data_IF_937536406647
#
_entry.id   IF_937536406647
#
_cell.length_a   1.000
_cell.length_b   1.000
_cell.length_c   1.000
_cell.angle_alpha   90.00
_cell.angle_beta   90.00
_cell.angle_gamma   90.00
#
_symmetry.space_group_name_H-M   'P 1'
#
loop_
_entity.id
_entity.type
_entity.pdbx_description
1 polymer ?
#
# COMPACT_ATOMS: atom_id res chain seq x y z
N UNK A 1 -13.87 15.88 -22.09
CA UNK A 1 -13.20 16.42 -20.68
C UNK A 1 -11.44 15.91 -20.33
N UNK A 2 -10.61 15.81 -20.27
CA UNK A 2 -9.65 15.13 -20.07
C UNK A 2 -9.90 14.78 -18.79
N UNK A 3 -9.10 13.64 -18.22
CA UNK A 3 -9.11 13.16 -17.13
C UNK A 3 -9.09 13.89 -16.26
N UNK A 4 -7.60 14.70 -16.23
CA UNK A 4 -7.23 15.99 -14.95
C UNK A 4 -8.08 16.71 -14.90
N UNK A 5 -8.62 17.27 -15.81
CA UNK A 5 -9.47 18.19 -15.69
C UNK A 5 -10.91 18.28 -15.18
N UNK A 6 -11.45 16.74 -15.29
CA UNK A 6 -12.13 16.34 -14.37
C UNK A 6 -12.32 15.78 -12.80
N UNK A 7 -11.05 15.86 -12.35
CA UNK A 7 -10.75 15.61 -10.61
C UNK A 7 -10.41 16.94 -10.36
N UNK A 8 -9.66 17.81 -11.17
CA UNK A 8 -9.54 19.19 -10.85
C UNK A 8 -10.84 19.78 -10.64
N UNK A 9 -11.81 19.45 -11.40
CA UNK A 9 -12.92 20.37 -11.26
C UNK A 9 -14.13 19.82 -10.20
N UNK A 10 -13.62 18.51 -9.74
CA UNK A 10 -14.41 17.75 -8.64
C UNK A 10 -13.68 18.48 -7.59
N UNK A 11 -12.31 18.16 -7.27
CA UNK A 11 -11.53 18.66 -6.07
C UNK A 11 -11.75 20.49 -5.69
N UNK A 12 -12.33 21.33 -6.94
CA UNK A 12 -12.68 22.63 -6.80
C UNK A 12 -14.10 23.18 -5.94
N UNK A 13 -14.81 21.71 -5.86
CA UNK A 13 -15.68 21.47 -5.17
C UNK A 13 -15.87 21.53 -3.65
N UNK A 14 -14.76 21.12 -3.50
CA UNK A 14 -14.10 21.26 -2.17
C UNK A 14 -14.91 20.15 -1.38
N UNK A 15 -14.80 19.49 -1.69
CA UNK A 15 -14.98 17.62 -0.85
C UNK A 15 -14.27 17.45 0.07
N UNK A 16 -14.80 16.46 0.93
CA UNK A 16 -14.00 16.77 2.30
C UNK A 16 -13.01 15.31 2.22
N UNK A 17 -13.51 14.49 0.71
CA UNK A 17 -12.04 13.81 0.57
C UNK A 17 -12.10 13.24 -0.52
N UNK A 18 -10.76 12.76 -1.11
CA UNK A 18 -11.17 12.26 -2.74
C UNK A 18 -11.27 11.02 -2.85
N UNK A 19 -12.58 9.65 -2.89
CA UNK A 19 -11.91 8.97 -3.42
C UNK A 19 -12.01 8.22 -4.92
N UNK A 20 -11.40 7.00 -5.20
CA UNK A 20 -11.70 6.41 -6.90
C UNK A 20 -11.76 5.02 -6.65
N UNK A 21 -11.78 4.51 -8.21
CA UNK A 21 -12.43 3.19 -7.85
C UNK A 21 -11.76 2.59 -9.13
N UNK A 22 -10.53 1.74 -8.85
CA UNK A 22 -9.91 1.29 -10.39
C UNK A 22 -9.48 -0.39 -9.57
N UNK A 23 -9.50 -1.22 -10.29
CA UNK A 23 -9.06 -2.57 -9.97
C UNK A 23 -8.34 -3.49 -10.83
N UNK A 24 -6.54 -3.30 -9.90
CA UNK A 24 -5.78 -3.31 -11.70
C UNK A 24 -5.54 -5.22 -11.57
N UNK A 25 -6.35 -6.35 -11.17
CA UNK A 25 -6.36 -7.57 -11.10
C UNK A 25 -7.42 -8.37 -12.40
N UNK A 26 -6.72 -8.12 -13.80
CA UNK A 26 -7.46 -8.59 -14.91
C UNK A 26 -7.29 -10.24 -14.67
N UNK A 27 -7.74 -10.81 -15.48
CA UNK A 27 -7.80 -12.50 -15.89
C UNK A 27 -6.66 -12.44 -16.70
N UNK A 28 -6.15 -11.41 -16.93
CA UNK A 28 -4.48 -11.72 -17.88
C UNK A 28 -3.43 -11.49 -16.47
N UNK A 29 -3.83 -10.67 -15.98
CA UNK A 29 -2.36 -10.56 -14.63
C UNK A 29 -2.81 -8.72 -14.30
N UNK A 30 -2.31 -8.45 -13.75
CA UNK A 30 -2.22 -6.79 -13.10
C UNK A 30 -1.62 -5.84 -14.08
N UNK A 31 -2.89 -5.27 -13.98
CA UNK A 31 -2.53 -3.72 -15.03
C UNK A 31 -1.68 -2.65 -14.24
N UNK A 32 -0.38 -2.82 -14.31
CA UNK A 32 0.37 -1.83 -13.39
C UNK A 32 0.64 -0.57 -13.83
N UNK A 33 0.64 -0.34 -15.14
CA UNK A 33 0.63 0.84 -15.85
C UNK A 33 -0.94 2.06 -15.20
N UNK A 34 -1.59 1.68 -15.40
CA UNK A 34 -2.64 2.33 -14.87
C UNK A 34 -3.30 2.17 -13.02
N UNK A 35 -2.32 1.57 -12.39
CA UNK A 35 -2.87 1.47 -10.82
C UNK A 35 -1.80 2.67 -10.64
N UNK A 36 -0.59 2.52 -10.93
CA UNK A 36 0.47 3.46 -10.51
C UNK A 36 0.48 4.98 -11.09
N UNK A 37 -0.13 4.86 -12.37
CA UNK A 37 -0.25 5.92 -12.90
C UNK A 37 -1.83 7.07 -11.94
N UNK A 38 -2.65 6.19 -11.78
CA UNK A 38 -3.79 6.78 -10.98
C UNK A 38 -3.32 6.99 -9.90
N UNK A 39 -2.61 6.37 -8.64
CA UNK A 39 -2.19 6.51 -7.72
C UNK A 39 -0.84 7.73 -7.79
N UNK A 40 -0.49 7.87 -8.43
CA UNK A 40 0.83 9.05 -8.50
C UNK A 40 0.27 10.42 -8.71
N UNK A 41 -0.66 10.17 -9.88
CA UNK A 41 -1.60 11.67 -10.30
C UNK A 41 -2.60 12.23 -9.08
N UNK A 42 -3.94 11.03 -8.46
CA UNK A 42 -4.30 11.34 -7.31
C UNK A 42 -3.65 11.71 -6.09
N UNK A 43 -2.25 10.68 -5.52
CA UNK A 43 -1.98 11.42 -4.15
C UNK A 43 -1.24 12.89 -4.40
N UNK A 44 -0.98 12.93 -5.36
CA UNK A 44 -0.67 14.87 -6.24
C UNK A 44 -1.68 15.99 -5.77
N UNK A 45 -2.46 15.46 -6.71
CA UNK A 45 -3.81 16.33 -6.27
C UNK A 45 -4.15 16.60 -4.96
N UNK A 46 -4.34 15.36 -4.50
CA UNK A 46 -4.91 15.27 -3.05
C UNK A 46 -4.35 16.17 -1.72
N UNK A 47 -2.91 15.80 -2.23
CA UNK A 47 -1.52 16.97 -1.41
C UNK A 47 -1.46 18.11 -1.82
N UNK A 48 -2.20 18.74 -3.07
CA UNK A 48 -2.10 20.10 -3.59
C UNK A 48 -3.52 20.75 -3.01
N UNK A 49 -4.59 20.60 -2.95
CA UNK A 49 -5.77 20.79 -2.34
C UNK A 49 -5.64 20.20 -0.45
N UNK A 50 -5.05 19.30 -0.09
CA UNK A 50 -5.24 19.19 1.35
C UNK A 50 -6.23 17.89 1.61
N UNK A 51 -6.71 17.17 0.54
CA UNK A 51 -8.11 16.82 0.95
C UNK A 51 -7.08 15.06 1.52
N UNK A 52 -7.93 13.95 2.29
CA UNK A 52 -7.38 12.50 2.20
C UNK A 52 -7.60 12.21 0.67
N UNK A 53 -7.15 10.85 0.58
CA UNK A 53 -7.04 9.81 -0.69
C UNK A 53 -8.03 9.07 0.08
N UNK A 54 -8.44 8.04 -0.74
CA UNK A 54 -9.47 7.14 -0.11
C UNK A 54 -9.42 5.82 -1.40
N UNK A 55 -9.27 4.73 -1.53
CA UNK A 55 -9.14 4.04 -2.33
C UNK A 55 -10.15 2.15 -2.18
N UNK A 56 -10.98 2.32 -3.74
CA UNK A 56 -11.48 0.92 -3.77
C UNK A 56 -10.48 0.21 -3.63
N UNK A 57 -10.64 -1.00 -2.99
CA UNK A 57 -9.83 -2.15 -2.95
C UNK A 57 -10.33 -3.49 -3.50
N UNK A 58 -10.40 -4.06 -4.98
CA UNK A 58 -10.65 -4.98 -5.59
C UNK A 58 -10.83 -6.51 -4.27
N UNK A 59 -12.05 -7.14 -4.29
CA UNK A 59 -13.12 -7.79 -3.67
C UNK A 59 -13.76 -8.90 -4.28
N UNK A 60 -13.98 -8.55 -5.08
CA UNK A 60 -14.79 -9.25 -6.32
C UNK A 60 -14.10 -9.57 -7.71
N UNK A 61 -15.10 -10.54 -8.54
CA UNK A 61 -15.03 -10.60 -10.00
C UNK A 61 -16.03 -10.06 -10.65
N UNK A 62 -15.71 -9.42 -11.99
CA UNK A 62 -16.43 -9.20 -12.83
C UNK A 62 -16.15 -9.24 -14.42
N UNK A 63 -17.51 -10.34 -15.10
CA UNK A 63 -17.21 -10.50 -16.54
C UNK A 63 -16.67 -9.04 -17.65
N UNK A 64 -17.34 -7.74 -17.31
CA UNK A 64 -17.13 -6.58 -17.92
C UNK A 64 -15.45 -5.95 -17.53
N UNK A 65 -14.33 -5.86 -18.31
CA UNK A 65 -12.82 -5.13 -18.41
C UNK A 65 -12.53 -6.71 -17.91
N UNK A 66 -13.33 -7.88 -18.06
CA UNK A 66 -12.18 -9.08 -17.60
C UNK A 66 -11.61 -9.13 -16.11
N UNK A 67 -12.74 -8.85 -15.06
CA UNK A 67 -11.66 -7.99 -13.64
C UNK A 67 -11.60 -9.54 -12.86
N UNK A 68 -10.63 -10.12 -12.26
CA UNK A 68 -10.58 -11.43 -11.19
C UNK A 68 -10.74 -11.30 -10.66
N UNK A 69 -11.11 -12.58 -9.94
CA UNK A 69 -10.91 -12.28 -8.32
C UNK A 69 -9.56 -12.49 -7.77
N UNK A 70 -9.39 -11.46 -6.62
CA UNK A 70 -8.04 -11.54 -6.20
C UNK A 70 -7.37 -12.56 -5.22
N UNK A 71 -6.29 -12.97 -5.61
CA UNK A 71 -5.42 -14.06 -4.06
C UNK A 71 -5.83 -12.54 -3.27
N UNK A 72 -5.72 -13.78 -2.44
CA UNK A 72 -4.95 -13.12 -0.82
C UNK A 72 -3.84 -11.84 -1.25
N UNK A 73 -2.72 -12.19 -1.52
CA UNK A 73 -1.58 -11.64 -1.94
C UNK A 73 -1.53 -10.61 -2.95
N UNK A 74 -2.55 -10.30 -3.50
CA UNK A 74 -2.82 -9.44 -4.69
C UNK A 74 -3.96 -8.77 -3.50
N UNK A 75 -5.09 -9.01 -2.86
CA UNK A 75 -5.57 -7.68 -2.23
C UNK A 75 -4.89 -7.38 -1.15
N UNK A 76 -3.74 -7.95 0.03
CA UNK A 76 -2.80 -7.50 0.09
C UNK A 76 -1.77 -6.36 -0.19
N UNK A 77 -1.41 -6.52 -1.71
CA UNK A 77 -0.76 -6.10 -2.03
C UNK A 77 -1.54 -4.19 -2.14
N UNK A 78 -2.76 -5.15 -2.79
CA UNK A 78 -3.65 -3.35 -3.61
C UNK A 78 -3.79 -2.73 -1.81
N UNK A 79 -3.99 -3.08 -1.11
CA UNK A 79 -3.97 -2.47 0.21
C UNK A 79 -3.11 -1.65 0.53
N UNK A 80 -1.59 -2.38 0.78
CA UNK A 80 -0.11 -1.78 1.08
C UNK A 80 0.15 -1.15 0.03
N UNK A 81 0.13 -1.06 -0.74
CA UNK A 81 0.63 0.02 -2.34
C UNK A 81 -0.21 1.43 -2.33
N UNK A 82 -1.38 1.12 -1.51
CA UNK A 82 -2.48 2.23 -1.39
C UNK A 82 -1.96 3.30 -0.29
N UNK A 83 -1.50 2.44 0.49
CA UNK A 83 -1.18 3.27 2.01
C UNK A 83 -0.32 3.80 1.71
N UNK A 84 0.65 2.75 1.00
CA UNK A 84 2.77 3.89 0.30
C UNK A 84 2.09 4.70 0.09
N UNK A 85 1.23 5.10 -0.72
CA UNK A 85 0.94 6.18 -1.81
C UNK A 85 -0.01 7.03 -0.88
N UNK A 86 -0.10 7.07 0.21
CA UNK A 86 -0.44 7.94 1.15
C UNK A 86 -1.97 7.65 1.39
N UNK A 87 -2.64 6.80 0.99
CA UNK A 87 -4.09 7.13 1.41
C UNK A 87 -4.67 6.61 2.74
N UNK A 88 -5.50 7.22 3.40
CA UNK A 88 -6.13 7.42 4.41
C UNK A 88 -7.50 7.07 4.81
N UNK A 89 -8.06 5.95 4.12
CA UNK A 89 -9.02 4.76 4.01
C UNK A 89 -9.16 4.07 3.01
N UNK A 90 -9.92 2.88 3.14
CA UNK A 90 -10.10 1.83 1.86
C UNK A 90 -11.40 1.43 2.03
N UNK A 91 -12.13 1.07 1.04
CA UNK A 91 -13.62 0.52 0.68
C UNK A 91 -13.35 -0.73 0.10
N UNK A 92 -13.59 -1.83 0.59
CA UNK A 92 -13.87 -3.37 -0.74
C UNK A 92 -14.99 -2.80 -1.58
N UNK A 93 -14.45 -3.09 -2.60
CA UNK A 93 -16.24 -3.57 -3.58
C UNK A 93 -16.06 -4.99 -4.08
N UNK A 94 -17.07 -5.79 -3.54
CA UNK A 94 -18.10 -5.54 -2.66
C UNK A 94 -18.30 -6.21 -1.40
N UNK A 95 -18.87 -5.59 -0.78
CA UNK A 95 -19.40 -6.54 0.62
C UNK A 95 -20.23 -7.85 -0.09
N UNK A 96 -21.33 -7.66 -0.69
CA UNK A 96 -22.01 -8.16 -1.38
C UNK A 96 -21.90 -8.52 -2.74
N UNK A 97 -21.87 -10.03 -2.97
CA UNK A 97 -21.80 -10.07 -4.42
C UNK A 97 -22.93 -9.47 -4.99
N UNK A 98 -22.97 -8.19 -6.13
CA UNK A 98 -23.76 -7.69 -6.88
C UNK A 98 -25.18 -9.06 -7.90
N UNK A 99 -26.22 -9.24 -7.43
CA UNK A 99 -26.95 -9.91 -8.58
C UNK A 99 -27.25 -9.37 -9.93
N UNK A 100 -26.60 -9.83 -10.87
CA UNK A 100 -26.52 -9.51 -11.97
C UNK A 100 -26.26 -10.66 -12.78
N UNK A 101 -26.28 -10.19 -14.12
CA UNK A 101 -26.56 -11.27 -15.03
C UNK A 101 -25.85 -10.82 -16.74
N UNK A 102 -25.71 -11.78 -17.36
CA UNK A 102 -24.75 -11.45 -18.77
C UNK A 102 -23.23 -10.76 -18.52
N UNK A 103 -22.77 -9.95 -19.76
CA UNK A 103 -22.33 -9.13 -19.24
C UNK A 103 -21.70 -8.42 -18.38
N UNK A 104 -22.01 -8.09 -17.94
CA UNK A 104 -22.07 -7.56 -16.43
C UNK A 104 -22.16 -8.18 -15.10
N UNK A 105 -21.76 -9.32 -15.48
CA UNK A 105 -21.84 -10.50 -14.07
C UNK A 105 -21.17 -10.01 -12.85
N UNK A 106 -21.90 -10.07 -11.61
CA UNK A 106 -20.69 -10.44 -10.47
C UNK A 106 -20.42 -11.39 -9.81
N UNK A 107 -19.06 -11.82 -9.24
CA UNK A 107 -18.97 -12.90 -8.89
C UNK A 107 -18.15 -13.08 -7.72
N UNK A 108 -17.94 -13.97 -6.69
CA UNK A 108 -17.32 -13.92 -5.86
C UNK A 108 -16.63 -12.72 -4.84
N UNK A 109 -17.38 -12.01 -4.36
CA UNK A 109 -17.35 -10.69 -3.53
C UNK A 109 -17.25 -11.38 -2.23
N UNK A 110 -17.08 -10.65 -1.17
CA UNK A 110 -16.69 -10.95 -0.08
C UNK A 110 -18.12 -11.71 0.69
N UNK A 111 -19.61 -11.59 0.36
CA UNK A 111 -20.55 -12.26 0.96
C UNK A 111 -21.11 -12.64 -0.84
N UNK A 112 -21.31 -14.13 -1.06
CA UNK A 112 -21.58 -14.61 -2.02
C UNK A 112 -23.57 -14.13 -2.05
N UNK A 113 -24.04 -14.26 -3.05
CA UNK A 113 -25.46 -13.40 -3.23
C UNK A 113 -26.46 -14.90 -2.12
N UNK A 114 -25.92 -15.63 -1.42
CA UNK A 114 -27.14 -16.85 -0.63
C UNK A 114 -26.29 -15.78 0.90
N UNK A 115 -25.57 -14.95 0.92
CA UNK A 115 -25.16 -14.41 2.70
C UNK A 115 -23.84 -15.25 2.83
N UNK A 116 -23.60 -15.94 2.66
CA UNK A 116 -22.63 -16.76 3.22
C UNK A 116 -21.19 -16.26 2.49
N UNK A 117 -20.14 -16.22 3.61
CA UNK A 117 -18.56 -15.65 3.35
C UNK A 117 -18.26 -16.80 2.06
N UNK A 118 -17.29 -15.79 1.59
CA UNK A 118 -16.48 -16.09 0.41
C UNK A 118 -15.10 -16.38 1.12
N UNK A 119 -14.29 -16.80 0.38
CA UNK A 119 -12.61 -16.60 0.42
C UNK A 119 -12.07 -15.05 0.99
N UNK A 120 -12.72 -14.43 0.06
CA UNK A 120 -12.30 -12.67 -0.55
C UNK A 120 -12.50 -12.01 1.33
N UNK A 121 -13.77 -12.77 2.13
CA UNK A 121 -14.12 -12.07 3.14
C UNK A 121 -12.65 -12.46 4.17
N UNK A 122 -12.36 -13.53 4.35
CA UNK A 122 -11.14 -14.15 5.30
C UNK A 122 -10.32 -13.32 4.96
N UNK A 123 -9.43 -13.30 3.78
CA UNK A 123 -8.58 -12.57 3.07
C UNK A 123 -8.90 -10.92 3.74
N UNK A 124 -10.04 -10.09 3.63
CA UNK A 124 -10.15 -9.11 3.89
C UNK A 124 -10.19 -8.74 5.44
N UNK A 125 -10.72 -9.87 6.34
CA UNK A 125 -10.46 -9.94 8.00
C UNK A 125 -9.11 -9.90 7.89
N UNK A 126 -8.28 -11.01 8.21
CA UNK A 126 -6.88 -10.75 7.82
C UNK A 126 -6.20 -9.26 7.58
N UNK A 127 -6.48 -8.60 6.60
CA UNK A 127 -5.88 -7.43 5.88
C UNK A 127 -6.11 -6.64 6.74
N UNK A 128 -7.46 -6.19 7.30
CA UNK A 128 -7.74 -4.98 7.92
C UNK A 128 -7.50 -5.38 9.45
N UNK A 129 -7.12 -6.46 10.17
CA UNK A 129 -6.23 -6.65 11.30
C UNK A 129 -4.78 -6.41 11.62
N UNK A 130 -4.55 -6.52 10.47
CA UNK A 130 -2.59 -5.79 10.15
C UNK A 130 -2.90 -4.41 9.35
N UNK A 131 -3.59 -3.82 9.04
CA UNK A 131 -3.52 -2.27 8.97
C UNK A 131 -4.37 -1.49 9.76
N UNK A 132 -5.09 -2.33 11.00
CA UNK A 132 -6.05 -1.53 12.31
C UNK A 132 -4.88 -1.12 13.26
N UNK A 133 -3.40 -1.93 13.09
CA UNK A 133 -2.13 -2.19 13.95
C UNK A 133 -1.44 -0.50 13.32
N UNK A 134 -1.17 -0.28 11.97
CA UNK A 134 -0.27 0.40 11.39
C UNK A 134 -1.33 2.02 11.14
N UNK A 135 -2.38 1.93 11.75
CA UNK A 135 -3.72 3.15 11.15
C UNK A 135 -3.14 4.44 12.05
N UNK A 136 -3.04 3.88 13.54
CA UNK A 136 -2.65 5.19 14.86
C UNK A 136 -1.47 6.02 14.29
N UNK A 137 -0.81 5.61 13.45
CA UNK A 137 0.66 5.88 13.21
C UNK A 137 0.24 6.34 11.46
N UNK A 138 -0.36 5.93 10.57
CA UNK A 138 -0.40 6.17 9.55
C UNK A 138 -0.91 7.22 8.84
N UNK A 139 -2.39 7.61 9.80
CA UNK A 139 -3.32 8.82 9.88
C UNK A 139 -2.20 9.93 10.20
N UNK A 140 -1.66 9.73 10.84
CA UNK A 140 -1.21 11.43 11.48
C UNK A 140 0.65 11.50 10.41
N UNK A 141 0.66 10.75 9.78
CA UNK A 141 1.93 11.07 8.73
C UNK A 141 1.10 11.45 7.59
N UNK A 142 2.25 12.39 7.35
CA UNK A 142 2.29 13.35 6.02
C UNK A 142 3.07 12.49 5.13
N UNK A 143 2.38 11.76 3.17
CA UNK A 143 3.39 11.24 2.98
C UNK A 143 4.49 12.69 2.20
N UNK A 144 5.98 12.41 1.81
CA UNK A 144 6.88 13.59 1.74
C UNK A 144 6.83 12.84 -0.07
N UNK A 145 7.01 11.02 0.24
CA UNK A 145 8.41 11.01 -1.39
C UNK A 145 7.66 9.29 -1.72
N UNK A 146 7.27 9.24 -2.65
CA UNK A 146 7.38 7.42 -3.28
C UNK A 146 8.34 7.11 -4.24
N UNK A 147 9.21 6.14 -3.78
CA UNK A 147 10.32 5.72 -5.25
C UNK A 147 9.33 4.40 -4.90
N UNK A 148 10.33 3.48 -6.24
CA UNK A 148 10.39 2.70 -6.45
C UNK A 148 11.64 1.51 -7.34
N UNK A 149 11.85 0.60 -6.38
CA UNK A 149 13.17 -0.25 -6.82
C UNK A 149 12.77 -1.26 -7.74
N UNK A 150 13.51 -2.07 -8.41
CA UNK A 150 13.00 -3.16 -9.82
C UNK A 150 12.83 -2.66 -11.07
N UNK A 151 12.23 -3.44 -11.76
CA UNK A 151 11.21 -2.53 -12.73
C UNK A 151 10.69 -1.61 -12.38
N UNK A 152 10.39 -0.24 -13.21
CA UNK A 152 9.81 1.22 -12.76
C UNK A 152 8.42 1.23 -13.87
N UNK A 153 7.30 1.22 -12.64
CA UNK A 153 6.35 1.43 -13.79
C UNK A 153 5.91 2.84 -14.14
N UNK A 154 5.66 2.89 -15.56
CA UNK A 154 5.10 4.36 -15.83
C UNK A 154 4.45 5.69 -14.79
N UNK A 155 5.38 6.62 -14.57
CA UNK A 155 5.34 7.29 -13.75
C UNK A 155 5.78 8.01 -12.58
N UNK A 156 5.90 6.40 -12.19
CA UNK A 156 6.88 6.48 -11.18
C UNK A 156 8.38 6.50 -10.67
N UNK A 157 9.23 7.20 -9.80
CA UNK A 157 10.33 7.66 -9.45
C UNK A 157 11.27 6.63 -8.68
N UNK A 158 12.01 6.18 -9.45
CA UNK A 158 13.17 5.55 -9.14
C UNK A 158 13.78 5.61 -7.49
N UNK A 159 14.12 4.86 -6.36
CA UNK A 159 14.86 4.95 -5.53
C UNK A 159 16.11 5.11 -6.13
N UNK A 160 17.06 6.27 -5.57
CA UNK A 160 18.43 6.88 -6.00
C UNK A 160 18.44 7.04 -4.87
N UNK A 161 20.16 7.53 -4.57
CA UNK A 161 21.06 8.05 -3.40
C UNK A 161 20.91 9.47 -2.67
N UNK A 162 20.10 10.57 -3.38
CA UNK A 162 19.64 11.76 -3.44
C UNK A 162 17.98 11.45 -2.47
N UNK A 163 17.69 10.40 -2.95
CA UNK A 163 16.43 10.16 -1.50
C UNK A 163 17.01 10.01 -0.12
N UNK A 164 18.37 9.72 0.13
CA UNK A 164 19.21 9.49 1.18
C UNK A 164 19.04 7.89 2.13
N UNK A 165 18.37 7.26 0.63
CA UNK A 165 17.89 5.52 0.62
C UNK A 165 18.83 5.02 -0.75
N UNK A 166 19.46 4.00 -0.26
CA UNK A 166 20.19 3.12 -1.66
C UNK A 166 19.46 1.45 -1.06
N UNK A 167 19.87 0.99 -2.25
CA UNK A 167 19.98 -0.71 -1.89
C UNK A 167 21.44 -1.13 -1.69
N UNK A 168 20.87 -2.08 -0.59
CA UNK A 168 22.89 -2.20 -0.13
C UNK A 168 23.03 -3.52 -0.59
N UNK A 169 22.82 -4.53 -1.69
CA UNK A 169 22.69 -4.64 -2.28
C UNK A 169 21.94 -5.03 -3.72
N UNK A 170 22.07 -5.51 -4.71
CA UNK A 170 20.92 -5.87 -5.83
C UNK A 170 21.02 -4.64 -6.71
N UNK A 171 21.54 -3.26 -6.09
CA UNK A 171 21.21 -2.06 -6.83
C UNK A 171 22.00 -1.73 -8.07
N UNK A 172 21.81 -2.32 -9.31
CA UNK A 172 22.57 -1.69 -10.56
C UNK A 172 21.71 -2.47 -11.61
N UNK A 173 20.74 -3.16 -11.47
CA UNK A 173 20.27 -3.66 -12.50
C UNK A 173 18.85 -4.02 -11.75
N UNK A 174 17.78 -3.42 -12.80
CA UNK A 174 16.28 -3.64 -12.67
C UNK A 174 15.81 -5.06 -12.69
N UNK A 175 16.07 -5.83 -13.23
CA UNK A 175 15.95 -7.41 -12.74
C UNK A 175 16.44 -7.85 -11.78
N UNK A 176 17.66 -7.49 -10.89
CA UNK A 176 18.22 -7.90 -9.96
C UNK A 176 17.50 -7.35 -8.32
N UNK A 177 17.11 -6.42 -8.98
CA UNK A 177 16.93 -5.22 -7.52
C UNK A 177 15.38 -5.93 -7.21
N UNK A 178 15.00 -6.30 -5.66
CA UNK A 178 13.76 -6.64 -5.51
C UNK A 178 13.02 -5.84 -5.48
N UNK A 179 12.01 -5.96 -6.17
CA UNK A 179 10.46 -5.22 -6.47
C UNK A 179 10.15 -4.77 -5.16
N UNK A 180 10.29 -3.32 -5.19
CA UNK A 180 9.46 -2.83 -3.22
C UNK A 180 9.25 -1.41 -4.07
N UNK A 181 8.09 -0.94 -3.28
CA UNK A 181 7.85 0.52 -2.82
C UNK A 181 8.03 1.20 -2.09
N UNK A 182 8.93 1.89 -1.33
CA UNK A 182 9.71 3.07 -0.90
C UNK A 182 9.22 4.21 -0.19
N UNK A 183 8.74 4.42 0.61
CA UNK A 183 7.65 5.51 0.86
C UNK A 183 8.25 6.38 2.30
N UNK A 184 8.44 7.37 1.77
CA UNK A 184 8.83 8.66 3.01
C UNK A 184 7.78 8.91 3.72
N UNK A 185 7.91 9.41 5.14
CA UNK A 185 6.74 10.29 5.72
C UNK A 185 7.26 10.84 6.44
N UNK A 186 6.62 12.15 7.16
CA UNK A 186 6.89 12.75 8.45
C UNK A 186 5.68 13.20 9.06
N UNK A 187 5.79 12.44 11.05
CA UNK A 187 4.78 13.15 11.27
C UNK A 187 4.77 14.67 11.91
N UNK A 188 3.92 15.33 12.40
CA UNK A 188 3.69 16.62 12.61
C UNK A 188 4.89 17.08 14.06
N UNK A 189 5.28 15.81 14.67
CA UNK A 189 5.96 15.94 15.80
C UNK A 189 7.90 16.48 14.92
N UNK A 190 7.96 15.85 13.41
CA UNK A 190 9.26 16.47 12.68
C UNK A 190 10.06 14.74 12.83
N UNK A 191 9.44 13.75 13.27
CA UNK A 191 9.74 12.27 13.43
C UNK A 191 9.73 11.80 11.83
N UNK A 192 10.53 10.84 11.20
CA UNK A 192 10.47 10.30 10.04
C UNK A 192 10.26 8.61 10.24
N UNK A 193 9.59 8.38 9.10
CA UNK A 193 8.70 6.78 8.84
C UNK A 193 9.51 6.78 7.12
N UNK A 194 9.93 5.77 7.09
CA UNK A 194 9.48 5.04 6.05
C UNK A 194 8.90 3.70 6.10
N UNK A 195 7.94 3.56 4.56
CA UNK A 195 7.14 2.35 4.51
C UNK A 195 7.74 1.23 3.42
N UNK A 196 7.69 0.54 3.04
CA UNK A 196 8.93 -0.70 2.71
C UNK A 196 7.45 -1.43 2.31
N UNK A 197 6.88 -1.75 0.85
CA UNK A 197 5.95 -2.73 0.40
C UNK A 197 6.51 -3.51 -0.73
N UNK A 198 6.19 -4.79 -0.56
CA UNK A 198 6.69 -6.03 -1.47
C UNK A 198 6.00 -5.72 -2.82
N UNK A 199 6.55 -5.58 -4.05
CA UNK A 199 5.68 -5.96 -5.24
C UNK A 199 5.42 -7.31 -5.46
N UNK A 200 6.26 -8.21 -5.19
CA UNK A 200 6.04 -9.92 -5.03
C UNK A 200 4.98 -10.44 -5.06
N UNK A 201 4.44 -11.35 -5.66
CA UNK A 201 2.76 -11.68 -5.03
C UNK A 201 2.84 -13.17 -5.08
N UNK A 202 3.62 -13.74 -5.46
CA UNK A 202 3.65 -15.44 -4.84
C UNK A 202 4.90 -15.68 -3.95
N UNK A 203 6.14 -14.75 -4.06
CA UNK A 203 6.85 -15.36 -2.88
C UNK A 203 7.69 -14.29 -2.10
N UNK A 204 8.10 -14.80 -0.92
CA UNK A 204 8.75 -14.01 0.13
C UNK A 204 9.28 -13.19 -0.61
N UNK A 205 9.83 -11.92 -0.35
CA UNK A 205 11.03 -10.54 -0.33
C UNK A 205 11.54 -10.12 0.49
N UNK A 206 12.67 -10.66 0.29
CA UNK A 206 14.08 -10.19 1.13
C UNK A 206 14.60 -9.05 0.87
N UNK A 207 15.03 -7.63 1.28
CA UNK A 207 15.95 -6.61 0.71
C UNK A 207 16.54 -5.72 1.77
N UNK A 208 17.79 -5.74 1.28
CA UNK A 208 18.62 -4.77 2.34
C UNK A 208 18.84 -3.25 1.96
N UNK A 209 18.14 -2.37 2.84
CA UNK A 209 18.13 -0.63 2.69
C UNK A 209 19.19 -0.36 3.57
N UNK A 210 20.17 0.83 2.58
CA UNK A 210 21.29 1.53 3.83
C UNK A 210 20.64 2.73 3.57
N UNK A 211 20.54 3.44 4.53
CA UNK A 211 20.28 4.45 5.76
C UNK A 211 21.85 5.45 5.22
N UNK A 212 21.39 6.50 4.31
CA UNK A 212 23.24 7.35 4.28
C UNK A 212 23.24 8.31 5.27
N UNK A 213 21.86 9.02 6.07
CA UNK A 213 22.54 9.45 7.11
C UNK A 213 22.51 8.58 8.00
N UNK A 214 22.18 7.13 8.34
CA UNK A 214 22.57 6.40 9.45
C UNK A 214 21.81 6.83 10.92
N UNK A 215 20.47 6.94 10.90
CA UNK A 215 20.07 6.96 12.48
C UNK A 215 20.38 6.33 13.43
N UNK A 216 20.18 6.63 14.51
CA UNK A 216 20.64 6.29 15.29
C UNK A 216 19.19 4.96 15.83
N UNK A 217 18.45 4.81 15.73
CA UNK A 217 17.57 4.19 15.69
C UNK A 217 16.93 3.96 14.53
N UNK A 218 16.52 2.63 13.95
CA UNK A 218 14.52 2.49 13.41
C UNK A 218 14.16 1.06 14.01
N UNK A 219 12.88 1.30 14.33
CA UNK A 219 12.36 0.51 14.66
C UNK A 219 11.15 0.35 14.34
N UNK A 220 10.34 -0.75 14.18
CA UNK A 220 9.24 -1.23 13.05
C UNK A 220 7.95 -1.03 13.91
N UNK A 221 7.33 -0.69 13.22
CA UNK A 221 6.13 -0.39 13.97
C UNK A 221 4.93 -1.37 13.87
N UNK A 222 5.01 -2.45 14.80
CA UNK A 222 4.75 -3.48 14.70
C UNK A 222 3.64 -3.88 16.24
N UNK A 223 3.32 -5.03 16.06
CA UNK A 223 2.70 -5.33 17.03
C UNK A 223 2.71 -7.01 17.63
N UNK A 224 3.50 -7.51 18.23
CA UNK A 224 3.91 -8.60 18.38
C UNK A 224 3.47 -8.75 20.50
N UNK A 225 2.58 -8.54 20.74
CA UNK A 225 1.90 -8.63 21.87
C UNK A 225 1.77 -10.25 22.53
N UNK A 226 1.16 -10.84 20.58
CA UNK A 226 0.26 -11.54 20.52
C UNK A 226 -0.89 -11.82 20.88
N UNK A 227 -1.93 -11.08 21.04
CA UNK A 227 -3.97 -11.02 21.56
C UNK A 227 -4.30 -10.17 20.38
N UNK A 228 -5.92 -10.87 20.71
CA UNK A 228 -6.63 -10.44 19.59
C UNK A 228 -6.64 -8.86 19.95
N UNK A 229 -7.03 -8.41 18.68
CA UNK A 229 -7.11 -6.75 18.31
C UNK A 229 -8.25 -6.10 19.50
N UNK A 230 -9.23 -6.53 19.97
CA UNK A 230 -10.40 -5.89 21.46
C UNK A 230 -9.31 -6.01 22.63
N UNK A 231 -8.67 -6.69 22.56
CA UNK A 231 -7.79 -7.58 23.77
C UNK A 231 -6.43 -6.69 24.47
N UNK A 232 -5.92 -5.62 23.07
CA UNK A 232 -4.79 -5.10 23.32
C UNK A 232 -4.86 -3.75 23.98
N UNK A 233 -3.61 -3.70 24.84
CA UNK A 233 -3.76 -2.31 25.85
C UNK A 233 -3.34 -1.03 24.72
N UNK A 234 -2.41 -1.50 24.10
CA UNK A 234 -1.74 -0.41 23.34
C UNK A 234 -1.85 -1.06 21.78
N UNK A 235 -1.85 0.06 21.00
CA UNK A 235 -1.82 0.04 19.80
C UNK A 235 -0.22 0.71 18.80
N UNK A 236 -0.21 -0.07 18.09
CA UNK A 236 1.31 0.58 17.27
C UNK A 236 2.54 0.66 18.50
N UNK A 237 2.80 -0.86 18.93
CA UNK A 237 4.07 -0.56 19.52
C UNK A 237 5.37 -1.04 18.68
N UNK A 238 6.60 0.14 18.61
CA UNK A 238 7.90 0.10 18.40
C UNK A 238 8.33 -1.04 18.83
N UNK A 239 8.90 -2.06 18.00
CA UNK A 239 9.85 -3.65 17.99
C UNK A 239 11.38 -2.93 17.66
N UNK A 240 12.35 -3.64 18.10
CA UNK A 240 13.21 -3.56 17.51
C UNK A 240 13.68 -3.85 15.66
N UNK A 241 13.77 -3.22 14.83
CA UNK A 241 14.13 -3.74 13.94
C UNK A 241 15.35 -4.40 13.27
N UNK A 242 16.02 -5.23 12.69
CA UNK A 242 17.06 -5.92 12.32
C UNK A 242 18.02 -4.71 11.18
N UNK A 243 18.34 -3.54 12.15
CA UNK A 243 18.84 -2.50 11.84
C UNK A 243 20.35 -2.29 12.28
N UNK A 244 21.66 -2.09 11.51
CA UNK A 244 22.83 -1.95 12.20
C UNK A 244 22.99 -0.55 11.86
N UNK A 245 23.36 0.16 12.75
CA UNK A 245 23.53 1.40 12.89
C UNK A 245 25.15 1.92 12.42
N UNK A 246 26.40 1.30 12.31
CA UNK A 246 27.35 1.13 12.15
C UNK A 246 27.56 1.27 10.39
N UNK A 247 26.73 0.07 9.97
CA UNK A 247 26.97 0.41 8.57
C UNK A 247 25.18 0.83 7.92
N UNK A 248 24.52 1.05 8.93
CA UNK A 248 23.19 2.20 7.91
C UNK A 248 22.06 1.18 7.46
N UNK A 249 22.74 0.13 7.93
CA UNK A 249 21.64 -1.26 7.07
C UNK A 249 20.28 -1.95 7.98
N UNK A 250 19.28 -1.79 7.22
CA UNK A 250 17.96 -2.15 7.59
C UNK A 250 17.82 -4.20 6.86
N UNK A 251 17.90 -4.59 6.90
CA UNK A 251 17.75 -6.00 6.50
C UNK A 251 15.60 -5.68 7.31
N UNK A 252 14.82 -6.09 6.23
CA UNK A 252 13.45 -6.27 5.85
C UNK A 252 13.20 -7.59 5.15
N UNK A 253 12.38 -8.40 5.45
CA UNK A 253 11.54 -9.77 4.90
C UNK A 253 9.53 -9.24 5.09
N UNK A 254 9.38 -9.53 3.72
CA UNK A 254 8.05 -9.32 3.53
C UNK A 254 7.33 -10.46 2.99
N UNK A 255 6.44 -10.69 3.20
CA UNK A 255 5.36 -12.18 2.53
C UNK A 255 4.71 -11.17 1.26
N UNK A 256 4.50 -11.91 0.51
CA UNK A 256 3.73 -11.91 -0.44
C UNK A 256 2.52 -10.30 -0.77
N UNK A 257 2.91 -9.31 -1.10
CA UNK A 257 2.07 -8.18 -1.07
C UNK A 257 2.01 -7.08 0.02
N UNK A 258 2.98 -7.66 1.19
CA UNK A 258 3.20 -7.39 2.81
C UNK A 258 3.76 -5.30 2.52
N UNK A 259 3.25 -4.70 3.21
CA UNK A 259 4.29 -3.61 3.84
C UNK A 259 4.44 -3.85 5.48
N UNK A 260 5.58 -3.12 5.67
CA UNK A 260 5.87 -2.97 6.86
C UNK A 260 6.26 -1.31 7.28
N UNK A 261 5.80 -1.05 8.31
CA UNK A 261 6.37 0.85 8.76
C UNK A 261 7.66 0.79 9.36
N UNK A 262 8.33 1.40 9.88
CA UNK A 262 9.15 2.23 10.51
C UNK A 262 9.14 3.58 10.45
N UNK A 263 9.78 3.85 11.86
CA UNK A 263 10.13 4.92 12.31
C UNK A 263 11.54 5.17 12.98
N UNK A 264 11.81 6.26 12.30
CA UNK A 264 13.70 6.15 12.50
C UNK A 264 13.77 7.41 13.64
N UNK A 265 14.90 7.55 14.20
CA UNK A 265 15.04 8.10 15.47
C UNK A 265 16.44 8.51 15.09
N UNK A 266 16.65 9.77 15.54
CA UNK A 266 18.36 10.43 15.35
C UNK A 266 19.07 9.83 16.43
#
# INVERSE_FOLDING_TARGET
MRYEAYVKDWLDTNPDLMSYDYYPFLTSGMDEKVHYQTLEFLREQCAVYGKDLWVYIQSVAYDTFHIAKPTEHEMRFHVYSSLAYGAKGYIYFTYETPHTNGETAFHNGLLLPDGTRNDTFQYAAAINREVLKLGPALLNLTLDQVYHTGSLPPATRELTPQSGIELAEGGGNAEQSPPLIISLFTAENGDKFVMIVSKQLLEQQDARLRFLAKPGFIREWSNEDGKEWHQQKEVGVLSEADYDKETGVLSVSLRPGEGKLYRMEG
#
